data_IF_156018983420
#
_entry.id   IF_156018983420
#
_cell.length_a   1.000
_cell.length_b   1.000
_cell.length_c   1.000
_cell.angle_alpha   90.00
_cell.angle_beta   90.00
_cell.angle_gamma   90.00
#
_symmetry.space_group_name_H-M   'P 1'
#
loop_
_entity.id
_entity.type
_entity.pdbx_description
1 polymer ?
#
# COMPACT_ATOMS: atom_id res chain seq x y z
N UNK A 1 31.08 -33.08 35.61
CA UNK A 1 30.15 -32.91 34.53
C UNK A 1 29.38 -32.93 34.61
N UNK A 2 28.30 -32.11 35.41
CA UNK A 2 26.93 -32.41 35.67
C UNK A 2 25.62 -32.58 34.98
N UNK A 3 25.01 -33.47 34.95
CA UNK A 3 23.81 -33.82 34.52
C UNK A 3 22.65 -32.99 35.15
N UNK A 4 21.99 -32.42 33.93
CA UNK A 4 20.15 -31.30 34.94
C UNK A 4 19.16 -32.00 34.35
N UNK A 5 19.16 -33.28 35.18
CA UNK A 5 17.88 -34.04 34.97
C UNK A 5 16.87 -32.85 36.18
N UNK A 6 16.00 -32.97 36.06
CA UNK A 6 15.00 -31.97 37.28
C UNK A 6 14.92 -30.44 37.59
N UNK A 7 13.43 -30.29 37.69
CA UNK A 7 12.62 -29.35 38.81
C UNK A 7 11.46 -29.29 38.08
N UNK A 8 10.41 -29.88 39.54
CA UNK A 8 9.04 -28.72 39.23
C UNK A 8 8.59 -29.87 38.85
N UNK A 9 7.45 -30.93 39.62
CA UNK A 9 6.68 -31.39 39.67
C UNK A 9 5.64 -30.22 40.44
N UNK A 10 4.37 -30.54 40.28
CA UNK A 10 2.81 -30.32 40.96
C UNK A 10 2.22 -28.87 40.97
N UNK A 11 1.22 -28.71 40.08
CA UNK A 11 -0.43 -28.60 40.39
C UNK A 11 -1.26 -29.06 39.86
N UNK A 12 -1.76 -30.31 40.39
CA UNK A 12 -3.26 -30.62 40.41
C UNK A 12 -4.28 -29.96 41.27
N UNK A 13 -5.31 -28.76 40.18
CA UNK A 13 -6.76 -28.80 40.71
C UNK A 13 -7.46 -28.75 39.71
N UNK A 14 -8.58 -29.74 39.46
CA UNK A 14 -9.77 -29.26 38.81
C UNK A 14 -10.69 -28.31 39.17
N UNK A 15 -11.42 -27.65 38.01
CA UNK A 15 -12.61 -27.52 38.16
C UNK A 15 -13.07 -27.52 36.59
N UNK A 16 -14.20 -28.51 36.29
CA UNK A 16 -15.44 -28.62 35.29
C UNK A 16 -15.86 -27.94 34.90
N UNK A 17 -16.24 -27.42 33.19
CA UNK A 17 -16.82 -27.18 32.83
C UNK A 17 -17.92 -27.48 32.60
N UNK A 18 -19.11 -28.00 32.38
CA UNK A 18 -20.40 -28.88 31.92
C UNK A 18 -20.08 -28.13 29.92
N UNK A 19 -20.48 -29.64 29.42
CA UNK A 19 -20.57 -29.96 27.98
C UNK A 19 -22.30 -30.01 28.28
N UNK A 20 -23.03 -28.50 27.49
CA UNK A 20 -24.21 -28.28 27.49
C UNK A 20 -24.56 -28.64 25.84
N UNK A 21 -25.90 -29.73 25.99
CA UNK A 21 -26.38 -29.72 24.60
C UNK A 21 -27.12 -28.93 23.05
N UNK A 22 -26.80 -29.18 22.12
CA UNK A 22 -27.81 -28.51 21.47
C UNK A 22 -28.25 -27.34 21.00
N UNK A 23 -27.71 -26.51 19.91
CA UNK A 23 -28.45 -25.13 19.27
C UNK A 23 -28.46 -25.75 17.50
N UNK A 24 -29.82 -26.03 17.47
CA UNK A 24 -30.34 -26.40 16.05
C UNK A 24 -30.15 -25.22 15.47
N UNK A 25 -29.37 -25.01 14.56
CA UNK A 25 -29.16 -23.95 13.48
C UNK A 25 -30.73 -24.27 12.36
N UNK A 26 -32.12 -23.11 12.88
CA UNK A 26 -32.61 -22.77 12.13
C UNK A 26 -32.23 -21.81 10.63
N UNK A 27 -32.55 -22.85 9.90
CA UNK A 27 -32.46 -22.43 8.25
C UNK A 27 -33.55 -21.13 7.81
N UNK A 28 -33.32 -20.01 7.99
CA UNK A 28 -34.18 -18.88 7.56
C UNK A 28 -34.06 -19.08 6.01
N UNK A 29 -34.45 -19.16 5.23
CA UNK A 29 -34.95 -18.69 3.93
C UNK A 29 -35.50 -17.28 3.75
N UNK A 30 -35.04 -16.41 3.37
CA UNK A 30 -35.21 -15.45 2.92
C UNK A 30 -36.38 -15.29 1.55
N UNK A 31 -37.51 -15.31 1.75
CA UNK A 31 -38.26 -14.95 0.27
C UNK A 31 -37.83 -13.53 -0.31
N UNK A 32 -37.44 -13.96 -1.57
CA UNK A 32 -37.09 -12.74 -2.49
C UNK A 32 -38.10 -12.24 -2.98
N UNK A 33 -38.53 -10.76 -2.62
CA UNK A 33 -39.42 -10.04 -2.81
C UNK A 33 -38.80 -9.18 -4.09
N UNK A 34 -38.89 -9.15 -5.42
CA UNK A 34 -38.39 -8.54 -6.31
C UNK A 34 -39.25 -7.11 -5.65
N UNK A 35 -38.41 -5.99 -5.92
CA UNK A 35 -38.83 -4.65 -5.88
C UNK A 35 -39.91 -4.30 -7.10
N UNK A 36 -40.68 -3.99 -7.13
CA UNK A 36 -41.64 -3.97 -8.38
C UNK A 36 -40.65 -2.29 -9.15
N UNK A 37 -40.49 -2.00 -10.64
CA UNK A 37 -40.12 -0.94 -11.18
C UNK A 37 -40.53 0.30 -10.59
N UNK A 38 -39.79 1.52 -9.61
CA UNK A 38 -39.41 2.33 -9.46
C UNK A 38 -39.55 3.02 -10.84
N UNK A 39 -40.33 3.62 -11.31
CA UNK A 39 -40.39 5.00 -12.33
C UNK A 39 -39.50 6.10 -11.99
N UNK A 40 -38.71 6.02 -12.64
CA UNK A 40 -37.08 6.56 -12.48
C UNK A 40 -37.78 7.96 -13.31
N UNK A 41 -38.04 9.24 -12.34
CA UNK A 41 -38.08 10.70 -12.48
C UNK A 41 -37.03 11.16 -12.98
N UNK A 42 -37.12 11.67 -14.49
CA UNK A 42 -36.18 12.24 -15.31
C UNK A 42 -34.85 13.35 -14.44
N UNK A 43 -34.02 12.85 -14.48
CA UNK A 43 -33.07 13.55 -14.50
C UNK A 43 -32.93 14.99 -14.48
N UNK A 44 -33.14 15.96 -13.58
CA UNK A 44 -32.54 17.37 -13.51
C UNK A 44 -31.52 17.52 -14.67
N UNK A 45 -31.58 18.49 -15.90
CA UNK A 45 -30.58 18.68 -16.67
C UNK A 45 -29.15 19.37 -15.94
N UNK A 46 -28.20 18.55 -16.15
CA UNK A 46 -26.64 18.50 -15.76
C UNK A 46 -26.89 20.25 -15.59
N UNK A 47 -26.07 20.79 -14.45
CA UNK A 47 -25.80 22.49 -14.53
C UNK A 47 -25.30 22.91 -15.54
N UNK A 48 -25.34 23.75 -16.41
CA UNK A 48 -24.81 24.52 -17.18
C UNK A 48 -23.42 24.92 -16.56
N UNK A 49 -22.29 23.87 -16.95
CA UNK A 49 -21.01 24.33 -17.00
C UNK A 49 -20.34 25.84 -17.20
N UNK A 50 -20.14 26.67 -15.96
CA UNK A 50 -19.80 28.04 -16.86
C UNK A 50 -18.64 27.73 -16.85
N UNK A 51 -18.05 27.89 -18.39
CA UNK A 51 -16.97 28.04 -18.89
C UNK A 51 -16.10 28.44 -17.91
N UNK A 52 -14.96 27.18 -17.57
CA UNK A 52 -13.51 28.01 -16.38
C UNK A 52 -12.67 29.00 -17.17
N UNK A 53 -12.78 29.98 -16.71
CA UNK A 53 -12.15 31.14 -17.09
C UNK A 53 -10.58 30.61 -17.51
N UNK A 54 -9.79 31.18 -18.86
CA UNK A 54 -8.68 30.95 -19.15
C UNK A 54 -7.96 30.45 -18.67
N UNK A 55 -7.79 29.38 -17.69
CA UNK A 55 -7.00 29.06 -16.84
C UNK A 55 -4.90 29.84 -17.83
N UNK A 56 -4.90 30.81 -16.87
CA UNK A 56 -3.34 30.90 -17.19
C UNK A 56 -2.12 29.92 -17.78
N UNK A 57 -1.49 30.01 -19.21
CA UNK A 57 -1.16 28.74 -19.27
C UNK A 57 0.04 28.68 -18.28
N UNK A 58 0.66 28.29 -17.15
CA UNK A 58 1.51 27.67 -16.51
C UNK A 58 2.74 28.13 -16.88
N UNK A 59 3.62 28.63 -16.71
CA UNK A 59 5.05 28.89 -17.73
C UNK A 59 5.64 27.74 -17.39
N UNK A 60 5.67 26.91 -18.75
CA UNK A 60 6.11 25.33 -19.53
C UNK A 60 7.82 26.10 -19.31
N UNK A 61 7.98 25.47 -17.69
CA UNK A 61 9.71 25.48 -17.94
C UNK A 61 10.29 24.44 -18.40
N UNK A 62 11.26 24.84 -19.78
CA UNK A 62 11.39 23.61 -20.62
C UNK A 62 12.52 22.97 -19.51
N UNK A 63 12.70 21.71 -19.20
CA UNK A 63 13.41 20.82 -18.80
C UNK A 63 14.46 20.82 -20.24
N UNK A 64 15.36 21.19 -19.01
CA UNK A 64 16.96 20.66 -20.36
C UNK A 64 17.12 19.33 -20.71
N UNK A 65 17.60 19.10 -21.57
CA UNK A 65 17.87 17.56 -21.74
C UNK A 65 19.17 16.81 -20.66
N UNK A 66 18.24 15.37 -20.00
CA UNK A 66 18.58 15.01 -19.00
C UNK A 66 19.80 13.77 -19.84
N UNK A 67 20.90 13.85 -19.09
CA UNK A 67 22.08 12.50 -19.76
C UNK A 67 22.16 12.08 -18.38
N UNK A 68 21.90 10.92 -18.00
CA UNK A 68 22.20 9.59 -17.04
C UNK A 68 24.34 10.10 -16.98
N UNK A 69 24.71 10.09 -15.62
CA UNK A 69 25.86 9.71 -16.06
C UNK A 69 26.40 8.12 -15.59
N UNK A 70 27.30 8.24 -16.16
CA UNK A 70 27.91 6.49 -15.67
C UNK A 70 27.67 5.89 -14.30
N UNK A 71 27.92 6.58 -13.10
CA UNK A 71 27.79 6.72 -11.75
C UNK A 71 26.70 6.45 -11.61
N UNK A 72 25.84 7.47 -12.32
CA UNK A 72 24.12 7.49 -11.64
C UNK A 72 23.49 5.66 -12.62
N UNK A 73 23.77 5.41 -13.92
CA UNK A 73 22.96 4.60 -14.61
C UNK A 73 23.79 3.22 -13.82
N UNK A 74 25.03 3.25 -12.96
CA UNK A 74 25.42 1.38 -12.59
C UNK A 74 24.60 1.84 -10.86
N UNK A 75 24.76 3.23 -10.33
CA UNK A 75 24.20 2.22 -9.14
C UNK A 75 22.32 2.47 -9.35
N UNK A 76 22.40 2.74 -10.38
CA UNK A 76 20.40 2.69 -10.70
C UNK A 76 20.44 1.22 -11.18
N UNK A 77 20.82 0.82 -11.66
CA UNK A 77 21.62 -0.89 -12.14
C UNK A 77 21.09 -1.41 -10.76
N UNK A 78 22.21 -1.10 -9.89
CA UNK A 78 22.38 -2.26 -8.84
C UNK A 78 21.28 -2.07 -7.82
N UNK A 79 20.69 -0.84 -8.02
CA UNK A 79 19.27 -0.63 -7.11
C UNK A 79 18.52 -2.11 -8.16
N UNK A 80 18.07 -1.56 -9.01
CA UNK A 80 17.00 -2.76 -9.94
C UNK A 80 17.21 -4.03 -8.94
N UNK A 81 18.68 -4.32 -9.77
CA UNK A 81 18.53 -6.03 -9.07
C UNK A 81 18.68 -6.26 -7.67
N UNK A 82 19.45 -5.56 -6.44
CA UNK A 82 19.27 -5.72 -5.25
C UNK A 82 17.66 -5.22 -4.75
N UNK A 83 16.44 -4.92 -5.72
CA UNK A 83 15.29 -4.62 -5.13
C UNK A 83 14.52 -6.03 -5.99
N UNK A 84 15.04 -6.31 -7.11
CA UNK A 84 14.45 -7.94 -7.36
C UNK A 84 14.75 -8.67 -6.93
N UNK A 85 15.61 -9.08 -5.76
CA UNK A 85 16.54 -10.39 -5.11
C UNK A 85 15.50 -9.99 -3.57
N UNK A 86 15.24 -8.36 -3.51
CA UNK A 86 14.36 -8.29 -1.99
C UNK A 86 13.06 -8.99 -2.38
N UNK A 87 12.42 -8.72 -3.44
CA UNK A 87 10.81 -8.96 -4.07
C UNK A 87 11.01 -10.51 -4.04
N UNK A 88 12.04 -11.33 -4.50
CA UNK A 88 11.91 -12.95 -4.09
C UNK A 88 12.30 -13.47 -2.91
N UNK A 89 12.65 -12.63 -1.98
CA UNK A 89 13.13 -13.19 -0.66
C UNK A 89 11.64 -12.72 0.45
N UNK A 90 10.91 -11.60 -0.14
CA UNK A 90 9.62 -11.32 -0.02
C UNK A 90 8.75 -12.36 -0.29
N UNK A 91 8.70 -12.44 -1.33
CA UNK A 91 7.70 -13.62 -1.95
C UNK A 91 7.84 -15.15 -1.27
N UNK A 92 9.22 -15.54 -1.03
CA UNK A 92 9.32 -17.16 -0.55
C UNK A 92 8.99 -16.28 1.14
N UNK A 93 9.64 -15.27 1.67
CA UNK A 93 8.82 -15.30 3.38
C UNK A 93 7.37 -15.43 3.11
N UNK A 94 6.83 -15.04 2.18
CA UNK A 94 5.25 -14.96 2.26
C UNK A 94 4.61 -16.35 2.41
N UNK A 95 5.33 -17.22 1.21
CA UNK A 95 4.76 -18.72 1.32
C UNK A 95 4.99 -19.49 2.28
N UNK A 96 5.97 -19.19 2.83
CA UNK A 96 6.25 -20.21 3.86
C UNK A 96 5.65 -19.34 5.27
N UNK A 97 5.25 -18.65 5.31
CA UNK A 97 4.23 -17.92 6.66
C UNK A 97 2.53 -18.65 6.39
N UNK A 98 2.37 -18.58 4.90
CA UNK A 98 1.12 -18.90 4.45
C UNK A 98 1.00 -20.60 4.57
N UNK A 99 2.22 -21.24 4.24
CA UNK A 99 2.52 -22.79 4.73
C UNK A 99 1.84 -22.97 6.24
N UNK A 100 3.00 -22.37 6.73
CA UNK A 100 2.97 -22.78 8.15
C UNK A 100 1.08 -22.17 8.84
N UNK A 101 0.67 -21.46 8.47
CA UNK A 101 -0.45 -20.84 8.90
C UNK A 101 -1.45 -21.83 8.40
N UNK A 102 -1.02 -22.74 7.45
CA UNK A 102 -2.40 -23.31 6.89
C UNK A 102 -1.93 -25.09 7.41
N UNK A 103 -1.12 -24.93 7.85
CA UNK A 103 -1.01 -26.36 8.64
C UNK A 103 -1.55 -26.15 10.28
N UNK A 104 -1.34 -24.82 10.62
CA UNK A 104 -1.95 -24.64 12.02
C UNK A 104 -3.68 -24.35 12.32
N UNK A 105 -4.24 -24.32 10.69
CA UNK A 105 -4.72 -24.27 10.39
C UNK A 105 -5.60 -25.21 10.92
N UNK A 106 -5.14 -26.20 9.97
CA UNK A 106 -5.57 -27.67 9.92
C UNK A 106 -5.44 -28.36 11.44
N UNK A 107 -4.75 -28.31 12.15
CA UNK A 107 -4.73 -28.63 13.22
C UNK A 107 -5.69 -27.90 14.50
N UNK A 108 -6.08 -26.97 14.33
CA UNK A 108 -7.01 -25.94 15.18
C UNK A 108 -8.28 -26.28 14.02
N UNK A 109 -8.64 -27.06 13.99
CA UNK A 109 -9.97 -27.45 13.40
C UNK A 109 -10.57 -26.22 12.19
N UNK A 110 -9.83 -25.58 11.55
CA UNK A 110 -10.05 -25.02 10.36
C UNK A 110 -10.23 -23.33 10.44
N UNK A 111 -10.11 -23.06 11.95
CA UNK A 111 -9.88 -21.08 12.21
C UNK A 111 -8.78 -20.82 11.40
N UNK A 112 -8.96 -19.50 11.03
CA UNK A 112 -7.95 -18.60 10.18
C UNK A 112 -7.53 -17.67 11.13
N UNK A 113 -8.23 -17.08 11.91
CA UNK A 113 -7.95 -16.06 13.19
C UNK A 113 -7.35 -16.81 13.98
N UNK A 114 -7.72 -17.98 14.71
CA UNK A 114 -6.85 -18.44 15.30
C UNK A 114 -5.58 -19.30 15.03
N UNK A 115 -5.40 -19.49 13.99
CA UNK A 115 -4.49 -20.51 12.98
C UNK A 115 -3.26 -19.14 12.84
N UNK A 116 -3.86 -18.04 12.29
CA UNK A 116 -2.89 -16.56 12.79
C UNK A 116 -1.93 -16.42 14.09
N UNK A 117 -2.92 -16.20 15.05
CA UNK A 117 -2.95 -15.94 16.18
C UNK A 117 -2.05 -16.91 17.17
N UNK A 118 -2.03 -18.46 16.63
CA UNK A 118 -1.08 -19.32 17.12
C UNK A 118 0.20 -19.17 16.57
N UNK A 119 0.65 -18.54 15.38
CA UNK A 119 1.40 -18.76 14.54
C UNK A 119 2.14 -17.23 14.85
N UNK A 120 1.74 -16.35 15.22
CA UNK A 120 2.32 -15.18 15.54
C UNK A 120 2.71 -15.79 17.22
N UNK A 121 2.04 -16.40 18.13
CA UNK A 121 2.58 -16.55 19.41
C UNK A 121 3.92 -17.93 19.32
N UNK A 122 3.86 -18.92 18.68
CA UNK A 122 4.94 -19.98 18.39
C UNK A 122 6.16 -18.78 17.92
N UNK A 123 5.72 -18.20 16.69
CA UNK A 123 6.98 -17.03 16.04
C UNK A 123 7.86 -16.30 17.15
N UNK A 124 6.90 -15.98 17.98
CA UNK A 124 7.65 -14.99 19.33
C UNK A 124 8.09 -15.58 20.00
N UNK A 125 8.24 -17.29 20.33
CA UNK A 125 8.59 -18.15 21.12
C UNK A 125 7.92 -18.85 22.14
N UNK A 126 6.61 -18.47 22.21
CA UNK A 126 5.65 -19.10 22.89
C UNK A 126 5.48 -20.49 22.75
N UNK A 127 5.04 -21.16 24.26
CA UNK A 127 4.70 -22.40 24.84
C UNK A 127 3.48 -22.84 23.21
N UNK A 128 3.31 -23.81 22.42
CA UNK A 128 2.13 -23.85 21.73
C UNK A 128 2.20 -25.80 21.38
N UNK A 129 0.93 -26.12 22.04
CA UNK A 129 0.74 -27.87 21.04
C UNK A 129 1.21 -27.74 20.09
N UNK A 130 1.33 -26.86 18.97
CA UNK A 130 1.43 -27.27 17.56
C UNK A 130 2.75 -26.58 17.36
N UNK A 131 3.79 -25.89 17.56
CA UNK A 131 5.13 -25.36 17.70
C UNK A 131 5.95 -26.70 16.90
N UNK A 132 6.25 -28.01 17.19
CA UNK A 132 7.08 -29.22 16.34
C UNK A 132 5.86 -28.83 14.55
N UNK A 133 5.05 -28.69 14.73
CA UNK A 133 4.15 -28.93 13.50
C UNK A 133 4.74 -27.78 11.71
N UNK A 134 5.30 -26.83 12.71
CA UNK A 134 5.68 -25.33 11.67
C UNK A 134 7.42 -25.03 12.17
N UNK A 135 7.90 -26.17 13.38
CA UNK A 135 9.11 -25.41 13.22
C UNK A 135 9.88 -25.62 12.26
N UNK A 136 9.97 -26.29 11.35
CA UNK A 136 10.73 -26.25 9.90
C UNK A 136 10.35 -25.23 9.40
N UNK A 137 9.65 -24.62 8.87
CA UNK A 137 8.78 -23.20 7.85
C UNK A 137 9.80 -22.06 9.25
N UNK A 138 9.62 -22.29 10.12
CA UNK A 138 10.47 -21.08 11.20
C UNK A 138 11.83 -21.29 11.21
N UNK A 139 12.18 -22.69 11.19
CA UNK A 139 13.68 -22.56 10.82
C UNK A 139 14.14 -21.85 9.31
N UNK A 140 13.50 -22.40 8.20
CA UNK A 140 13.63 -21.87 6.85
C UNK A 140 13.70 -19.86 6.52
N UNK A 141 13.00 -19.39 7.59
CA UNK A 141 12.67 -18.27 7.63
C UNK A 141 13.70 -17.47 8.35
N UNK A 142 14.68 -17.76 9.44
CA UNK A 142 15.69 -17.16 9.04
C UNK A 142 16.58 -16.74 7.76
N UNK A 143 17.34 -17.59 7.51
CA UNK A 143 18.34 -17.32 6.48
C UNK A 143 17.75 -15.92 5.62
N UNK A 144 16.09 -16.33 5.06
CA UNK A 144 15.45 -15.52 4.16
C UNK A 144 15.36 -13.76 4.67
N UNK A 145 15.00 -13.79 6.05
CA UNK A 145 14.53 -12.58 6.71
C UNK A 145 16.44 -11.78 6.54
N UNK A 146 17.39 -12.72 7.02
CA UNK A 146 18.86 -12.08 7.51
C UNK A 146 19.40 -11.83 5.61
N UNK A 147 19.06 -12.67 4.83
CA UNK A 147 19.63 -12.34 2.74
C UNK A 147 18.32 -11.27 3.04
N UNK A 148 17.33 -10.97 3.33
CA UNK A 148 16.04 -9.68 3.01
C UNK A 148 16.91 -8.65 3.21
N UNK A 149 17.08 -8.46 4.74
CA UNK A 149 17.54 -7.37 5.68
C UNK A 149 19.30 -7.23 4.48
N UNK A 150 19.92 -7.78 4.44
CA UNK A 150 21.47 -7.60 4.07
C UNK A 150 21.03 -6.77 2.97
N UNK A 151 19.84 -7.15 1.69
CA UNK A 151 19.72 -6.43 0.56
C UNK A 151 18.60 -4.78 0.74
N UNK A 152 18.19 -5.25 1.75
CA UNK A 152 17.54 -3.40 2.12
C UNK A 152 18.63 -2.74 2.42
N UNK A 153 19.92 -3.54 3.28
CA UNK A 153 21.06 -2.73 4.07
C UNK A 153 21.53 -1.65 2.52
N UNK A 154 22.15 -2.63 1.60
CA UNK A 154 22.40 -2.43 0.40
C UNK A 154 21.79 -1.40 -0.77
N UNK A 155 20.46 -1.58 -0.81
CA UNK A 155 19.30 -0.63 -1.37
C UNK A 155 19.36 0.45 -0.94
N UNK A 156 19.09 0.87 0.97
CA UNK A 156 19.55 2.67 1.19
C UNK A 156 20.96 3.35 1.05
N UNK A 157 21.81 1.71 1.13
CA UNK A 157 23.58 3.03 0.87
C UNK A 157 23.28 3.36 -0.55
N UNK A 158 22.49 2.25 -1.48
CA UNK A 158 22.84 2.52 -2.97
C UNK A 158 22.44 3.87 -3.32
N UNK A 159 21.20 4.00 -3.17
CA UNK A 159 20.13 5.31 -2.80
C UNK A 159 20.59 6.50 -2.29
N UNK A 160 21.59 6.63 -1.38
CA UNK A 160 22.28 7.70 -0.99
C UNK A 160 23.26 8.23 -1.73
N UNK A 161 23.66 7.29 -3.03
CA UNK A 161 24.61 7.98 -3.75
C UNK A 161 24.24 8.78 -4.71
N UNK A 162 22.16 8.71 -4.81
CA UNK A 162 21.92 8.99 -5.81
C UNK A 162 21.27 10.96 -5.64
N UNK A 163 21.49 11.73 -6.75
CA UNK A 163 21.44 12.77 -6.44
C UNK A 163 20.23 13.20 -5.95
N UNK A 164 19.32 12.61 -6.17
CA UNK A 164 17.67 12.72 -5.74
C UNK A 164 17.79 12.95 -4.35
N UNK A 165 18.68 11.91 -3.54
CA UNK A 165 18.69 11.95 -2.23
C UNK A 165 18.35 13.32 -0.90
N UNK A 166 18.92 14.08 -1.37
CA UNK A 166 18.82 15.49 -0.62
C UNK A 166 17.48 15.76 -0.62
N UNK A 167 17.04 15.93 -1.66
CA UNK A 167 15.25 16.08 -1.90
C UNK A 167 14.62 15.15 -1.36
N UNK A 168 14.54 14.04 -1.69
CA UNK A 168 14.16 12.80 -0.89
C UNK A 168 13.77 13.11 0.70
N UNK A 169 14.99 13.09 1.21
CA UNK A 169 15.30 13.53 2.44
C UNK A 169 14.74 14.36 3.43
N UNK A 170 14.12 15.90 2.50
CA UNK A 170 13.72 17.02 2.51
C UNK A 170 12.08 16.47 2.90
N UNK A 171 11.35 15.32 2.44
CA UNK A 171 10.23 15.19 2.30
C UNK A 171 10.04 14.18 3.65
N UNK A 172 9.19 14.75 4.36
CA UNK A 172 8.60 13.63 6.05
C UNK A 172 7.78 12.81 5.02
N UNK A 173 8.12 11.49 5.45
CA UNK A 173 7.45 10.44 5.37
C UNK A 173 7.74 9.70 3.49
N UNK A 174 8.79 10.12 3.48
CA UNK A 174 9.75 9.36 1.80
C UNK A 174 11.06 8.88 2.48
N UNK A 175 10.62 7.32 3.01
CA UNK A 175 11.89 6.88 3.28
C UNK A 175 12.84 6.23 2.36
N UNK A 176 14.29 5.95 2.75
CA UNK A 176 15.36 5.73 1.59
C UNK A 176 14.70 4.18 1.10
N UNK A 177 13.78 3.76 1.64
CA UNK A 177 13.53 2.40 1.05
C UNK A 177 12.22 2.48 0.39
N UNK A 178 11.54 3.41 0.45
CA UNK A 178 10.40 4.19 -0.47
C UNK A 178 11.24 4.57 -1.70
N UNK A 179 12.03 5.37 -1.73
CA UNK A 179 12.76 5.98 -2.91
C UNK A 179 13.49 4.60 -3.38
N UNK A 180 14.09 3.59 -2.87
CA UNK A 180 14.69 2.19 -3.71
C UNK A 180 13.89 1.73 -4.27
N UNK A 181 12.39 1.53 -3.77
CA UNK A 181 11.29 0.95 -4.65
C UNK A 181 11.15 1.23 -5.40
N UNK A 182 10.77 2.65 -5.55
CA UNK A 182 10.32 3.73 -6.99
C UNK A 182 11.31 3.49 -7.56
N UNK A 183 12.64 3.73 -8.09
CA UNK A 183 13.70 3.34 -8.49
C UNK A 183 14.27 1.90 -8.95
N UNK A 184 14.26 1.07 -7.99
CA UNK A 184 14.01 -0.56 -8.43
C UNK A 184 13.09 -0.90 -9.22
N UNK A 185 11.66 -0.15 -9.56
CA UNK A 185 10.96 -0.50 -10.68
C UNK A 185 11.04 0.57 -11.75
N UNK A 186 11.49 1.69 -11.97
CA UNK A 186 11.77 2.88 -12.77
C UNK A 186 12.82 2.38 -13.47
N UNK A 187 13.79 1.96 -13.04
CA UNK A 187 15.18 2.41 -13.44
C UNK A 187 15.71 4.02 -13.01
N UNK A 188 16.15 4.54 -14.13
CA UNK A 188 16.57 6.29 -14.00
C UNK A 188 15.40 6.71 -14.18
N UNK A 189 14.52 8.13 -13.20
CA UNK A 189 14.01 8.58 -13.44
C UNK A 189 13.81 9.26 -14.08
N UNK A 190 14.22 10.17 -14.57
CA UNK A 190 15.22 11.06 -15.50
C UNK A 190 15.37 11.33 -16.99
N UNK A 191 15.35 9.68 -16.92
CA UNK A 191 15.44 9.14 -18.57
C UNK A 191 13.87 9.09 -19.03
N UNK A 192 12.66 9.18 -17.81
CA UNK A 192 11.63 9.12 -19.04
C UNK A 192 11.38 10.71 -19.73
N UNK A 193 10.60 10.05 -20.87
CA UNK A 193 9.93 11.50 -21.78
C UNK A 193 8.46 12.33 -20.83
N UNK A 194 8.64 12.01 -19.88
CA UNK A 194 7.60 12.81 -19.30
C UNK A 194 7.24 12.34 -17.98
N UNK A 195 6.13 13.03 -17.10
CA UNK A 195 6.00 12.43 -15.53
C UNK A 195 4.67 11.53 -16.19
N UNK A 196 4.01 11.70 -16.79
CA UNK A 196 2.95 10.66 -17.45
C UNK A 196 3.72 9.68 -17.53
N UNK A 197 4.21 9.21 -18.22
CA UNK A 197 5.04 8.03 -18.53
C UNK A 197 5.68 7.36 -17.18
N UNK A 198 6.08 8.00 -16.05
CA UNK A 198 6.79 7.64 -14.89
C UNK A 198 5.04 7.39 -14.16
N UNK A 199 4.03 8.00 -14.46
CA UNK A 199 2.82 7.69 -13.83
C UNK A 199 2.14 6.22 -14.48
N UNK A 200 2.59 6.20 -15.99
CA UNK A 200 2.10 5.18 -16.62
C UNK A 200 3.13 3.87 -15.86
N UNK A 201 4.38 3.28 -15.81
CA UNK A 201 4.87 2.94 -14.88
C UNK A 201 4.42 2.36 -13.76
N UNK A 202 4.62 3.37 -12.87
CA UNK A 202 3.80 2.80 -11.57
C UNK A 202 2.45 2.48 -11.43
N UNK A 203 1.67 2.34 -12.91
CA UNK A 203 0.34 1.83 -12.49
C UNK A 203 -0.77 3.16 -12.16
N UNK A 204 -0.13 4.55 -11.87
CA UNK A 204 -1.44 5.76 -11.93
C UNK A 204 -1.31 6.12 -12.64
N UNK A 205 -2.05 6.00 -14.49
CA UNK A 205 -2.21 6.55 -15.16
C UNK A 205 -3.34 6.61 -15.42
N UNK A 206 -3.91 7.63 -16.18
CA UNK A 206 -5.19 7.82 -17.13
C UNK A 206 -5.11 7.63 -18.27
N UNK A 207 -6.24 6.17 -19.35
CA UNK A 207 -5.81 5.91 -19.88
C UNK A 207 -7.49 5.77 -20.38
N UNK A 208 -7.26 6.82 -22.08
CA UNK A 208 -9.01 6.34 -22.35
C UNK A 208 -10.17 7.11 -21.28
N UNK A 209 -9.79 8.04 -20.52
CA UNK A 209 -10.55 8.23 -19.41
C UNK A 209 -11.00 7.34 -18.21
N UNK A 210 -10.07 6.35 -18.06
CA UNK A 210 -10.61 5.17 -17.28
C UNK A 210 -9.22 5.64 -16.61
N UNK A 211 -9.32 4.64 -15.02
CA UNK A 211 -7.99 4.54 -14.20
C UNK A 211 -7.30 3.06 -15.14
N UNK A 212 -5.77 3.28 -14.99
CA UNK A 212 -5.08 2.38 -15.54
C UNK A 212 -5.28 0.95 -14.44
N UNK A 213 -5.09 -0.46 -14.81
CA UNK A 213 -6.18 -1.21 -15.09
C UNK A 213 -7.52 -1.24 -14.39
N UNK A 214 -8.37 -0.66 -15.35
CA UNK A 214 -9.42 -0.79 -15.15
C UNK A 214 -10.19 -0.50 -16.69
N UNK A 215 -10.31 -0.97 -17.57
CA UNK A 215 -10.21 -0.84 -18.80
C UNK A 215 -11.47 -0.16 -19.10
N UNK A 216 -12.72 -1.30 -18.17
CA UNK A 216 -14.12 -1.24 -18.16
C UNK A 216 -14.51 -2.81 -18.86
N UNK A 217 -16.17 -2.63 -18.91
CA UNK A 217 -16.34 -3.64 -19.15
C UNK A 217 -16.18 -3.75 -20.25
N UNK A 218 -16.50 -5.22 -21.15
CA UNK A 218 -16.33 -5.62 -22.30
C UNK A 218 -14.66 -5.26 -23.21
N UNK A 219 -13.63 -5.03 -21.86
CA UNK A 219 -12.29 -4.44 -22.74
C UNK A 219 -11.52 -6.00 -23.08
N UNK A 220 -10.86 -5.57 -24.14
CA UNK A 220 -10.06 -6.80 -25.31
C UNK A 220 -8.55 -7.23 -24.71
N UNK A 221 -7.97 -7.92 -25.24
CA UNK A 221 -6.94 -8.45 -24.75
C UNK A 221 -6.03 -6.84 -24.64
N UNK A 222 -6.35 -6.21 -25.88
CA UNK A 222 -5.19 -5.12 -26.54
C UNK A 222 -5.75 -4.25 -25.51
N UNK A 223 -6.75 -3.71 -25.09
CA UNK A 223 -6.88 -2.72 -23.82
C UNK A 223 -5.79 -2.81 -22.41
N UNK A 224 -6.03 -4.02 -22.13
CA UNK A 224 -5.19 -4.75 -21.30
C UNK A 224 -3.68 -4.48 -21.53
N UNK A 225 -3.00 -4.69 -22.83
CA UNK A 225 -1.73 -5.00 -22.80
C UNK A 225 -1.40 -3.12 -23.20
N UNK A 226 -2.15 -1.96 -23.63
CA UNK A 226 -2.05 -0.92 -23.52
C UNK A 226 -2.13 -0.32 -21.91
N UNK A 227 -3.00 -0.70 -21.65
CA UNK A 227 -2.81 -0.51 -20.01
C UNK A 227 -1.45 -0.55 -19.42
N UNK A 228 -1.28 -1.91 -19.87
CA UNK A 228 0.42 -2.15 -18.96
C UNK A 228 0.47 -2.34 -17.83
N UNK A 229 -0.86 -2.97 -16.96
CA UNK A 229 -1.11 -2.34 -15.78
C UNK A 229 0.01 -3.47 -15.03
N UNK A 230 0.95 -3.39 -13.80
CA UNK A 230 1.22 -3.88 -13.04
C UNK A 230 0.88 -4.10 -11.11
N UNK A 231 0.14 -4.87 -10.98
CA UNK A 231 -0.21 -5.15 -9.50
C UNK A 231 0.97 -4.61 -8.72
N UNK A 232 2.08 -5.26 -8.40
CA UNK A 232 3.28 -5.28 -8.08
C UNK A 232 3.79 -3.53 -8.28
N UNK A 233 3.95 -2.98 -9.35
CA UNK A 233 4.43 -1.72 -9.19
C UNK A 233 3.78 -0.35 -8.58
N UNK A 234 2.66 -0.90 -8.52
CA UNK A 234 1.02 0.15 -7.99
C UNK A 234 1.20 -0.45 -6.35
N UNK A 235 1.45 -1.27 -6.37
CA UNK A 235 1.71 -1.78 -4.76
C UNK A 235 2.74 -0.83 -3.78
N UNK A 236 3.80 -0.73 -4.89
CA UNK A 236 5.11 -0.36 -4.25
C UNK A 236 4.76 1.61 -4.64
N UNK A 237 4.25 2.26 -5.38
CA UNK A 237 3.59 3.62 -5.31
C UNK A 237 2.58 3.56 -3.79
N UNK A 238 1.77 2.76 -3.76
CA UNK A 238 1.01 3.03 -2.30
C UNK A 238 1.39 2.64 -1.32
N UNK A 239 2.59 1.73 -0.98
CA UNK A 239 2.63 1.36 0.16
C UNK A 239 3.98 2.36 0.61
N UNK A 240 4.92 2.47 -0.74
CA UNK A 240 5.65 3.93 -0.22
C UNK A 240 5.26 5.46 0.07
N UNK A 241 4.28 5.65 -0.89
CA UNK A 241 4.08 6.87 -0.93
C UNK A 241 3.22 7.75 0.44
N UNK A 242 2.23 6.31 0.55
CA UNK A 242 0.94 7.00 1.31
C UNK A 242 1.81 7.24 2.69
N UNK A 243 2.81 7.43 2.98
CA UNK A 243 3.43 7.79 4.13
C UNK A 243 3.70 9.27 4.60
N UNK A 244 4.02 9.91 3.26
CA UNK A 244 3.93 10.93 2.87
C UNK A 244 2.43 11.82 3.58
N UNK A 245 1.32 11.06 3.93
CA UNK A 245 0.39 11.86 4.33
C UNK A 245 0.35 11.18 5.53
N UNK A 246 0.99 10.57 5.95
CA UNK A 246 1.00 9.80 7.47
C UNK A 246 0.16 8.54 7.57
N UNK A 247 0.28 7.70 6.14
CA UNK A 247 -0.31 6.90 6.04
C UNK A 247 -2.20 6.92 6.07
N UNK A 248 -2.95 6.19 5.44
CA UNK A 248 -4.35 6.33 5.72
C UNK A 248 -5.32 5.94 7.17
N UNK A 249 -5.08 7.26 7.73
CA UNK A 249 -5.49 7.35 9.03
C UNK A 249 -4.99 7.77 10.06
N UNK A 250 -3.72 8.48 9.93
CA UNK A 250 -2.68 9.11 11.31
C UNK A 250 -2.66 10.43 11.06
N UNK A 251 -2.42 10.69 9.37
CA UNK A 251 -2.65 12.39 9.37
C UNK A 251 -4.00 12.93 8.86
N UNK A 252 -4.64 13.83 9.49
CA UNK A 252 -6.20 14.46 9.11
C UNK A 252 -5.98 15.86 9.54
N UNK A 253 -6.52 16.82 8.75
CA UNK A 253 -6.60 17.98 9.42
C UNK A 253 -7.78 18.12 10.44
N UNK A 254 -7.74 19.10 11.42
CA UNK A 254 -8.91 19.74 12.14
C UNK A 254 -10.12 19.78 11.19
N UNK A 255 -11.06 19.41 12.09
CA UNK A 255 -12.74 19.51 11.07
C UNK A 255 -12.88 20.70 11.09
N UNK A 256 -13.24 20.79 9.83
CA UNK A 256 -13.86 22.30 9.35
C UNK A 256 -12.76 23.50 8.84
N UNK A 257 -11.13 22.81 9.71
CA UNK A 257 -10.39 24.15 9.97
C UNK A 257 -8.83 23.51 9.13
N UNK A 258 -7.80 24.38 9.00
CA UNK A 258 -6.52 23.93 8.18
C UNK A 258 -5.49 23.77 9.14
N UNK A 259 -4.78 22.84 8.84
CA UNK A 259 -3.58 22.64 10.14
C UNK A 259 -2.15 22.97 9.38
N UNK A 260 -2.12 23.95 10.10
CA UNK A 260 -0.69 25.55 9.74
C UNK A 260 0.06 24.69 10.00
N UNK A 261 0.55 23.47 10.60
CA UNK A 261 1.88 22.50 11.10
C UNK A 261 1.87 21.08 9.85
N UNK A 262 0.52 21.12 9.03
CA UNK A 262 0.80 20.13 8.27
C UNK A 262 1.91 20.44 6.93
N UNK A 263 2.65 19.06 6.34
CA UNK A 263 3.25 19.40 5.09
C UNK A 263 2.88 19.43 3.94
N UNK A 264 3.53 19.73 3.04
CA UNK A 264 2.79 19.83 1.28
C UNK A 264 1.99 19.22 1.29
N UNK A 265 2.39 17.79 1.03
CA UNK A 265 1.30 16.96 0.84
C UNK A 265 0.23 16.24 1.76
N UNK A 266 0.43 16.99 2.94
CA UNK A 266 -0.79 16.83 3.99
C UNK A 266 -1.57 17.64 3.53
N UNK A 267 -1.33 19.09 2.96
CA UNK A 267 -2.33 19.91 2.27
C UNK A 267 -3.31 19.60 1.21
N UNK A 268 -2.10 19.56 0.37
CA UNK A 268 -2.87 18.52 -0.67
C UNK A 268 -3.68 17.78 -0.71
N UNK A 269 -3.39 16.43 0.25
CA UNK A 269 -4.27 15.68 0.39
C UNK A 269 -5.74 16.15 1.22
N UNK A 270 -5.40 16.97 2.01
CA UNK A 270 -7.07 17.71 2.81
C UNK A 270 -7.64 18.25 1.44
N UNK A 271 -7.14 19.06 1.31
CA UNK A 271 -7.59 20.24 0.18
C UNK A 271 -9.12 19.13 -1.32
N UNK A 272 -7.62 17.99 -1.16
CA UNK A 272 -8.02 17.26 -2.67
C UNK A 272 -8.93 15.89 -1.78
N UNK A 273 -9.42 15.73 -1.07
CA UNK A 273 -10.04 14.94 -0.36
C UNK A 273 -11.12 15.83 0.20
N UNK A 274 -11.50 17.18 0.75
CA UNK A 274 -12.81 17.92 0.67
C UNK A 274 -13.37 18.04 -1.06
N UNK A 275 -12.24 18.36 -1.93
CA UNK A 275 -13.16 18.88 -3.03
C UNK A 275 -13.67 17.39 -3.90
N UNK A 276 -12.71 16.14 -3.72
CA UNK A 276 -13.71 14.96 -4.20
C UNK A 276 -15.05 14.37 -3.37
N UNK A 277 -14.78 14.76 -2.21
CA UNK A 277 -16.15 14.72 -0.96
C UNK A 277 -17.39 15.63 -1.51
N UNK A 278 -17.38 16.87 -2.02
CA UNK A 278 -18.18 18.02 -2.69
C UNK A 278 -18.34 17.38 -3.80
N UNK A 279 -17.13 17.25 -4.89
CA UNK A 279 -17.85 16.38 -5.99
C UNK A 279 -18.57 15.26 -6.31
N UNK A 280 -18.29 14.40 -5.33
CA UNK A 280 -19.18 13.32 -4.83
C UNK A 280 -20.45 13.49 -4.62
N UNK A 281 -21.36 14.78 -3.70
CA UNK A 281 -21.64 15.08 -3.14
C UNK A 281 -21.83 13.78 -1.17
N UNK A 282 -20.45 13.49 -1.43
CA UNK A 282 -20.04 12.86 0.09
C UNK A 282 -19.93 13.65 1.07
N UNK A 283 -20.89 13.90 2.37
CA UNK A 283 -20.26 14.68 3.76
C UNK A 283 -19.11 14.26 4.52
N UNK A 284 -18.05 15.41 4.69
CA UNK A 284 -16.72 15.29 5.75
C UNK A 284 -17.66 15.56 6.66
N UNK A 285 -17.53 14.34 7.63
CA UNK A 285 -18.09 14.38 8.93
C UNK A 285 -16.74 14.44 9.90
N UNK A 286 -17.29 15.12 11.14
CA UNK A 286 -16.12 15.32 12.28
C UNK A 286 -15.69 13.52 12.79
N UNK A 287 -14.74 13.54 13.74
CA UNK A 287 -14.06 12.39 13.79
C UNK A 287 -14.25 12.27 15.21
N UNK A 288 -14.03 11.35 16.21
CA UNK A 288 -13.87 11.17 17.74
C UNK A 288 -12.95 12.45 18.22
N UNK A 289 -11.85 12.65 16.96
CA UNK A 289 -10.90 13.75 17.59
C UNK A 289 -10.77 14.83 17.21
N UNK A 290 -12.29 15.03 16.67
CA UNK A 290 -12.06 16.62 15.98
C UNK A 290 -11.39 16.85 14.91
N UNK A 291 -11.16 15.78 13.96
CA UNK A 291 -10.57 15.71 12.92
C UNK A 291 -11.70 15.08 11.37
N UNK A 292 -11.29 15.98 10.37
CA UNK A 292 -11.67 15.43 9.07
C UNK A 292 -11.85 13.94 9.17
N UNK A 293 -13.34 13.32 8.56
CA UNK A 293 -13.65 11.84 8.29
C UNK A 293 -14.33 11.68 7.11
N UNK A 294 -13.21 11.25 5.83
CA UNK A 294 -13.70 11.28 4.91
C UNK A 294 -14.12 9.90 4.61
N UNK A 295 -15.05 9.21 3.34
CA UNK A 295 -15.26 8.25 2.47
C UNK A 295 -14.22 7.32 2.29
N UNK A 296 -13.85 5.94 2.44
CA UNK A 296 -12.84 5.72 2.13
C UNK A 296 -12.48 5.49 -0.01
N UNK A 297 -13.73 5.71 -0.31
CA UNK A 297 -13.39 6.19 -2.02
C UNK A 297 -12.95 7.64 -1.97
N UNK A 298 -13.61 8.50 -1.26
CA UNK A 298 -12.78 9.70 -1.25
C UNK A 298 -11.42 9.88 -1.17
N UNK A 299 -11.12 9.67 0.16
CA UNK A 299 -9.36 9.48 0.80
C UNK A 299 -8.87 8.73 -0.15
N UNK A 300 -9.05 7.75 -1.02
CA UNK A 300 -8.41 6.97 -1.98
C UNK A 300 -7.92 7.74 -2.80
N UNK A 301 -9.17 8.54 -3.66
CA UNK A 301 -8.97 9.22 -4.96
C UNK A 301 -7.95 10.46 -4.61
N UNK A 302 -7.83 10.90 -3.14
CA UNK A 302 -7.02 11.77 -2.82
C UNK A 302 -5.56 11.38 -2.80
N UNK A 303 -5.54 10.31 -1.94
CA UNK A 303 -4.09 9.39 -2.22
C UNK A 303 -3.59 9.51 -3.69
N UNK A 304 -4.12 8.83 -4.35
CA UNK A 304 -3.87 8.58 -5.71
C UNK A 304 -3.15 10.14 -6.30
N UNK A 305 -4.15 11.44 -6.06
CA UNK A 305 -3.64 12.49 -6.39
C UNK A 305 -2.52 12.93 -5.57
N UNK A 306 -2.17 12.74 -4.84
CA UNK A 306 -0.92 13.06 -3.81
C UNK A 306 0.19 11.91 -4.29
N UNK A 307 -0.14 10.93 -4.44
CA UNK A 307 0.82 9.68 -5.20
C UNK A 307 1.62 10.68 -6.47
N UNK A 308 0.58 11.01 -7.13
CA UNK A 308 0.77 11.53 -8.46
C UNK A 308 1.82 12.78 -8.30
N UNK A 309 1.64 13.72 -7.56
CA UNK A 309 2.01 14.85 -7.08
C UNK A 309 3.72 14.77 -6.62
N UNK A 310 4.11 13.76 -5.80
CA UNK A 310 5.06 13.33 -5.26
C UNK A 310 5.72 12.81 -6.38
N UNK A 311 5.50 12.13 -6.98
CA UNK A 311 6.28 11.62 -8.45
C UNK A 311 6.78 12.34 -9.16
N UNK A 312 5.50 13.05 -9.65
CA UNK A 312 6.23 14.53 -10.16
C UNK A 312 6.94 15.37 -10.06
N UNK A 313 6.95 15.61 -8.59
CA UNK A 313 8.24 16.07 -7.83
C UNK A 313 9.74 15.67 -7.97
N UNK A 314 9.29 14.21 -7.63
CA UNK A 314 10.58 13.49 -7.75
C UNK A 314 11.18 13.30 -9.62
N UNK A 315 10.31 13.25 -10.32
CA UNK A 315 10.89 13.52 -11.66
C UNK A 315 11.36 14.60 -11.88
N UNK A 316 10.84 16.05 -11.57
CA UNK A 316 11.51 17.72 -11.77
C UNK A 316 12.98 17.40 -10.79
N UNK A 317 12.84 17.46 -9.65
CA UNK A 317 14.03 16.77 -8.79
C UNK A 317 14.86 16.29 -9.62
N UNK A 318 15.06 15.28 -9.85
CA UNK A 318 15.99 14.23 -10.70
C UNK A 318 16.62 14.78 -11.52
N UNK A 319 15.93 15.54 -12.27
CA UNK A 319 16.69 16.31 -13.64
C UNK A 319 17.31 17.75 -13.27
N UNK A 320 16.84 18.28 -12.29
CA UNK A 320 17.53 19.39 -11.42
C UNK A 320 19.21 19.28 -10.87
N UNK A 321 18.81 17.68 -10.72
CA UNK A 321 19.83 17.33 -9.56
C UNK A 321 21.22 16.60 -10.41
#
# INVERSE_FOLDING_TARGET
MLSVAEIAQSTTRNSRIAAGPGSVATIRTKASSNPTHRERASAPPPPTIMSPAPYATPDIIPLAPYEATAEIQEATDQIIEFWRLRQDMVSAQTKLILQAKSLLRRAIGGDKKEASAAFDRIKAGEPHPYSGHIFPHLAALEPIEKQRAAYEKSLVKLVRTLPIHAWAKSVKGLGEMSLAGIVGECGDVGTYKSVSAVWKRMGLAVIDGKAQGRPGAGASADDWIKHGYSKRRRSVSRVGLQYVIGSMGLYRSPFGADDPGATYYQKVFTDRARYEAEMLGLPVKESKTGKDSYDAHVANRALRYVEKRVLKHLYLEWRRA
#
